data_IF_627259073857
#
_entry.id   IF_627259073857
#
_cell.length_a   1.000
_cell.length_b   1.000
_cell.length_c   1.000
_cell.angle_alpha   90.00
_cell.angle_beta   90.00
_cell.angle_gamma   90.00
#
_symmetry.space_group_name_H-M   'P 1'
#
loop_
_entity.id
_entity.type
_entity.pdbx_description
1 polymer ?
#
# COMPACT_ATOMS: atom_id res chain seq x y z
N UNK A 1 -33.06 33.15 -36.78
CA UNK A 1 -32.43 31.88 -36.11
C UNK A 1 -32.51 32.17 -35.12
N UNK A 2 -33.49 31.40 -34.18
CA UNK A 2 -33.72 31.52 -32.68
C UNK A 2 -32.85 31.61 -31.72
N UNK A 3 -32.84 32.54 -30.78
CA UNK A 3 -31.45 32.93 -29.77
C UNK A 3 -31.84 31.34 -28.59
N UNK A 4 -32.78 31.16 -28.56
CA UNK A 4 -33.20 29.83 -27.51
C UNK A 4 -32.75 28.63 -28.33
N UNK A 5 -31.74 28.06 -28.83
CA UNK A 5 -30.87 27.17 -29.39
C UNK A 5 -29.61 27.18 -28.48
N UNK A 6 -29.16 28.78 -28.44
CA UNK A 6 -27.99 28.91 -27.86
C UNK A 6 -27.89 28.67 -26.61
N UNK A 7 -28.69 29.00 -25.59
CA UNK A 7 -28.77 28.75 -24.45
C UNK A 7 -28.75 26.95 -23.99
N UNK A 8 -29.46 26.39 -24.44
CA UNK A 8 -29.18 24.95 -24.19
C UNK A 8 -27.87 24.18 -24.20
N UNK A 9 -26.93 24.90 -25.36
CA UNK A 9 -25.41 24.28 -25.33
C UNK A 9 -24.84 25.01 -24.27
N UNK A 10 -24.52 25.73 -23.98
CA UNK A 10 -24.09 26.69 -22.53
C UNK A 10 -24.65 26.05 -21.39
N UNK A 11 -25.71 25.63 -20.79
CA UNK A 11 -25.89 24.77 -19.78
C UNK A 11 -25.30 23.55 -20.08
N UNK A 12 -25.36 22.68 -21.02
CA UNK A 12 -24.77 21.22 -21.10
C UNK A 12 -22.97 21.31 -20.94
N UNK A 13 -22.27 22.76 -21.00
CA UNK A 13 -20.76 23.09 -21.14
C UNK A 13 -20.41 23.39 -19.52
N UNK A 14 -21.45 23.39 -18.86
CA UNK A 14 -21.19 24.07 -17.49
C UNK A 14 -21.64 22.89 -16.28
N UNK A 15 -22.27 21.62 -17.01
CA UNK A 15 -22.38 20.31 -15.85
C UNK A 15 -20.80 19.88 -16.17
N UNK A 16 -19.84 19.70 -16.90
CA UNK A 16 -18.61 19.54 -16.61
C UNK A 16 -17.99 19.78 -15.36
N UNK A 17 -18.65 20.29 -14.09
CA UNK A 17 -18.09 19.92 -13.18
C UNK A 17 -16.78 18.80 -13.26
N UNK A 18 -15.37 19.60 -13.58
CA UNK A 18 -14.71 18.35 -13.35
C UNK A 18 -14.21 18.20 -11.77
N UNK A 19 -15.10 17.17 -11.05
CA UNK A 19 -14.98 16.12 -9.86
C UNK A 19 -13.46 16.29 -9.72
N UNK A 20 -12.60 17.17 -9.20
CA UNK A 20 -11.22 16.91 -8.69
C UNK A 20 -11.51 15.55 -7.69
N UNK A 21 -10.65 14.88 -7.98
CA UNK A 21 -10.62 14.46 -6.68
C UNK A 21 -10.28 14.94 -5.38
N UNK A 22 -11.01 14.63 -4.25
CA UNK A 22 -10.55 15.22 -2.69
C UNK A 22 -10.16 13.92 -1.74
N UNK A 23 -9.66 14.26 -0.73
CA UNK A 23 -9.78 14.02 0.28
C UNK A 23 -10.92 13.82 1.52
N UNK A 24 -11.17 12.55 1.96
CA UNK A 24 -12.34 13.00 3.39
C UNK A 24 -11.28 12.32 4.75
N UNK A 25 -11.21 13.57 5.42
CA UNK A 25 -10.21 12.99 6.52
C UNK A 25 -10.55 13.94 7.71
N UNK A 26 -12.16 14.01 7.89
CA UNK A 26 -13.33 13.46 8.78
C UNK A 26 -13.20 13.44 9.99
N UNK A 27 -12.56 12.11 10.02
CA UNK A 27 -12.30 11.12 10.92
C UNK A 27 -10.89 11.50 11.88
N UNK A 28 -9.70 12.27 11.26
CA UNK A 28 -8.56 12.78 12.34
C UNK A 28 -9.19 14.22 12.49
N UNK A 29 -10.04 14.80 12.47
CA UNK A 29 -10.55 15.58 13.48
C UNK A 29 -11.57 15.63 13.97
N UNK A 30 -12.40 14.19 14.22
CA UNK A 30 -12.57 13.68 15.11
C UNK A 30 -11.69 13.25 16.50
N UNK A 31 -11.26 12.77 15.97
CA UNK A 31 -9.24 11.91 16.62
C UNK A 31 -8.81 13.02 17.92
N UNK A 32 -8.71 14.45 16.73
CA UNK A 32 -8.29 15.44 17.23
C UNK A 32 -8.58 16.28 18.63
N UNK A 33 -10.18 16.43 18.28
CA UNK A 33 -11.41 16.39 19.81
C UNK A 33 -11.08 15.61 20.85
N UNK A 34 -11.04 13.81 20.45
CA UNK A 34 -10.77 12.91 21.57
C UNK A 34 -9.56 13.63 22.06
N UNK A 35 -8.06 13.84 21.19
CA UNK A 35 -7.16 14.09 22.11
C UNK A 35 -6.73 15.13 23.01
N UNK A 36 -7.65 16.19 22.61
CA UNK A 36 -8.14 17.39 23.20
C UNK A 36 -8.30 17.09 25.03
N UNK A 37 -9.43 16.09 24.70
CA UNK A 37 -10.15 15.93 25.91
C UNK A 37 -9.14 14.67 26.65
N UNK A 38 -8.71 13.86 26.12
CA UNK A 38 -7.45 13.28 26.99
C UNK A 38 -6.30 14.11 27.63
N UNK A 39 -5.81 15.31 26.63
CA UNK A 39 -5.25 16.16 27.12
C UNK A 39 -5.35 16.58 28.20
N UNK A 40 -6.76 16.79 28.55
CA UNK A 40 -7.56 17.16 30.48
C UNK A 40 -7.10 16.48 31.04
N UNK A 41 -6.78 15.04 30.96
CA UNK A 41 -6.84 13.59 31.78
C UNK A 41 -8.39 13.46 31.92
N UNK A 42 -9.15 13.52 31.69
CA UNK A 42 -10.63 12.79 30.83
C UNK A 42 -10.46 11.71 30.14
N UNK A 43 -10.74 10.54 30.70
CA UNK A 43 -10.85 9.59 30.09
C UNK A 43 -11.57 9.20 28.74
N UNK A 44 -11.13 7.94 27.94
CA UNK A 44 -11.89 7.98 26.36
C UNK A 44 -12.58 6.75 26.96
N UNK A 45 -13.90 7.54 27.08
CA UNK A 45 -15.37 6.00 27.51
C UNK A 45 -15.48 5.32 26.36
N UNK A 46 -16.02 4.32 26.32
CA UNK A 46 -16.17 3.37 25.28
C UNK A 46 -17.43 3.55 24.27
N UNK A 47 -18.03 4.08 24.84
CA UNK A 47 -19.34 5.08 23.86
C UNK A 47 -18.58 6.19 23.09
N UNK A 48 -18.16 7.05 23.49
CA UNK A 48 -16.83 7.77 22.48
C UNK A 48 -16.51 7.51 21.39
N UNK A 49 -15.78 5.88 21.74
CA UNK A 49 -14.92 5.36 21.31
C UNK A 49 -15.07 4.44 20.14
N UNK A 50 -16.34 3.96 20.41
CA UNK A 50 -17.31 2.82 19.51
C UNK A 50 -18.16 3.73 18.41
N UNK A 51 -18.59 5.11 19.33
CA UNK A 51 -18.91 6.13 17.87
C UNK A 51 -18.01 6.32 16.72
N UNK A 52 -16.93 7.04 17.45
CA UNK A 52 -15.47 7.18 16.72
C UNK A 52 -15.11 5.68 15.38
N UNK A 53 -15.35 4.75 15.68
CA UNK A 53 -15.16 3.86 15.01
C UNK A 53 -15.86 3.20 13.84
N UNK A 54 -17.64 3.86 14.19
CA UNK A 54 -18.31 3.68 12.75
C UNK A 54 -18.32 4.56 11.52
N UNK A 55 -17.08 5.40 11.79
CA UNK A 55 -16.59 6.09 10.41
C UNK A 55 -16.51 4.80 9.67
N UNK A 56 -16.43 5.33 8.05
CA UNK A 56 -17.18 4.19 6.79
C UNK A 56 -15.69 3.89 6.76
N UNK A 57 -14.67 4.94 6.60
CA UNK A 57 -13.41 4.78 5.95
C UNK A 57 -12.79 3.44 6.68
N UNK A 58 -12.57 4.10 8.48
CA UNK A 58 -11.81 2.85 9.74
C UNK A 58 -12.66 2.25 9.26
N UNK A 59 -13.72 1.16 9.08
CA UNK A 59 -14.80 0.22 9.03
C UNK A 59 -13.98 -0.60 8.08
N UNK A 60 -14.08 -0.18 6.63
CA UNK A 60 -13.55 -0.51 5.73
C UNK A 60 -12.39 -0.83 6.03
N UNK A 61 -11.05 0.07 6.59
CA UNK A 61 -9.83 -0.41 7.33
C UNK A 61 -9.53 -1.75 7.72
N UNK A 62 -10.16 -1.37 9.34
CA UNK A 62 -10.30 -2.36 10.40
C UNK A 62 -10.80 -3.64 9.24
N UNK A 63 -11.74 -3.70 8.69
CA UNK A 63 -12.70 -5.21 8.18
C UNK A 63 -11.19 -5.89 7.35
N UNK A 64 -10.69 -4.78 6.32
CA UNK A 64 -9.78 -5.83 5.60
C UNK A 64 -8.18 -6.04 6.72
N UNK A 65 -8.04 -5.11 7.26
CA UNK A 65 -6.73 -5.32 8.54
C UNK A 65 -7.38 -7.26 9.20
N UNK A 66 -8.64 -7.41 8.90
CA UNK A 66 -9.03 -8.64 10.14
C UNK A 66 -9.08 -8.61 11.21
N UNK A 67 -9.09 -7.61 12.20
CA UNK A 67 -8.49 -7.15 13.75
C UNK A 67 -10.01 -7.26 13.92
N UNK A 68 -10.37 -7.51 15.44
CA UNK A 68 -11.21 -7.39 16.68
C UNK A 68 -11.42 -6.63 17.35
N UNK A 69 -12.69 -6.69 18.18
CA UNK A 69 -12.34 -5.38 19.39
C UNK A 69 -11.34 -5.47 20.45
N UNK A 70 -11.02 -6.54 20.54
CA UNK A 70 -9.81 -6.43 21.35
C UNK A 70 -8.69 -5.89 20.89
N UNK A 71 -8.36 -5.60 19.66
CA UNK A 71 -7.29 -4.47 18.78
C UNK A 71 -7.39 -3.47 19.00
N UNK A 72 -9.00 -2.80 18.78
CA UNK A 72 -9.47 -1.53 18.67
C UNK A 72 -9.55 -1.19 20.42
N UNK A 73 -9.72 -1.93 21.47
CA UNK A 73 -9.84 -1.72 22.66
C UNK A 73 -8.67 -1.49 23.19
N UNK A 74 -7.32 -1.73 22.84
CA UNK A 74 -5.95 -2.05 22.91
C UNK A 74 -5.59 -0.32 22.18
N UNK A 75 -5.89 -0.03 21.04
CA UNK A 75 -5.52 1.14 20.87
C UNK A 75 -6.43 1.85 21.70
N UNK A 76 -7.61 2.32 22.23
CA UNK A 76 -8.04 3.50 22.66
C UNK A 76 -7.26 3.51 24.21
N UNK A 77 -7.16 2.05 24.65
CA UNK A 77 -6.06 2.43 25.98
C UNK A 77 -4.92 2.55 26.24
N UNK A 78 -4.10 2.43 24.68
CA UNK A 78 -2.73 3.32 24.28
C UNK A 78 -2.85 5.11 24.25
N UNK A 79 -3.84 5.07 23.68
CA UNK A 79 -4.00 6.87 23.61
C UNK A 79 -4.29 7.40 25.00
N UNK A 80 -5.18 6.50 25.55
CA UNK A 80 -5.15 7.14 27.47
C UNK A 80 -3.81 6.94 27.93
N UNK A 81 -3.07 6.14 27.62
CA UNK A 81 -1.26 6.13 28.10
C UNK A 81 -0.48 7.34 27.31
N UNK A 82 -0.69 7.37 26.74
CA UNK A 82 -0.26 8.65 25.66
C UNK A 82 -0.31 9.94 25.82
N UNK A 83 -1.44 10.10 25.73
CA UNK A 83 -2.00 11.50 25.71
C UNK A 83 -2.44 12.07 27.12
N UNK A 84 -2.41 11.52 28.07
CA UNK A 84 -3.43 11.91 29.69
C UNK A 84 -2.11 11.99 30.04
N UNK A 85 -1.66 13.46 30.56
CA UNK A 85 -0.26 13.74 31.34
C UNK A 85 -0.20 13.30 32.65
N UNK A 86 -0.64 12.49 33.32
CA UNK A 86 -0.94 11.78 34.46
C UNK A 86 -0.17 10.10 34.62
N UNK A 87 -0.02 10.01 33.01
CA UNK A 87 0.58 8.97 32.89
C UNK A 87 1.92 9.09 32.05
N UNK A 88 2.36 9.78 32.24
CA UNK A 88 4.21 11.01 31.91
C UNK A 88 4.73 9.64 31.79
N UNK A 89 5.07 9.33 33.21
CA UNK A 89 6.14 8.46 33.66
C UNK A 89 5.85 7.22 33.11
N UNK A 90 4.61 6.05 33.02
CA UNK A 90 4.22 5.29 32.20
C UNK A 90 4.61 5.52 30.87
N UNK A 91 4.47 6.38 30.01
CA UNK A 91 5.04 7.04 28.73
C UNK A 91 6.38 6.69 28.18
N UNK A 92 7.07 6.99 29.52
CA UNK A 92 7.98 7.78 28.95
C UNK A 92 8.81 6.02 29.63
N UNK A 93 8.67 5.21 30.48
CA UNK A 93 9.28 4.08 30.27
C UNK A 93 8.73 3.20 29.39
N UNK A 94 7.60 2.82 28.75
CA UNK A 94 7.35 2.25 27.77
C UNK A 94 8.03 2.90 26.46
N UNK A 95 8.54 3.79 26.46
CA UNK A 95 9.49 4.46 25.17
C UNK A 95 10.58 3.85 24.92
N UNK A 96 11.08 3.18 25.70
CA UNK A 96 12.55 2.71 25.86
C UNK A 96 12.97 1.66 25.05
N UNK A 97 11.40 0.54 24.98
CA UNK A 97 11.29 -1.09 24.43
C UNK A 97 10.08 -0.11 23.34
N UNK A 98 10.52 0.19 21.67
CA UNK A 98 9.87 0.24 20.72
C UNK A 98 8.94 -0.86 20.23
N UNK A 99 9.92 -1.88 20.26
CA UNK A 99 9.26 -3.78 19.56
C UNK A 99 8.34 -4.25 20.45
N UNK A 100 8.44 -4.10 22.17
CA UNK A 100 7.32 -4.54 23.03
C UNK A 100 6.66 -3.17 22.50
N UNK A 101 6.58 -2.15 22.49
CA UNK A 101 5.59 -1.16 22.68
C UNK A 101 4.96 -0.02 21.33
N UNK A 102 4.84 -1.11 20.35
CA UNK A 102 5.13 -1.12 18.95
C UNK A 102 3.78 0.60 18.97
N UNK A 103 2.46 -0.20 19.71
CA UNK A 103 1.45 0.90 19.38
C UNK A 103 1.29 2.29 20.55
N UNK A 104 2.09 2.19 21.56
CA UNK A 104 2.44 3.30 22.46
C UNK A 104 3.69 4.07 21.08
N UNK A 105 4.39 3.68 21.25
CA UNK A 105 5.37 4.32 19.70
C UNK A 105 4.52 4.98 18.90
N UNK A 106 3.94 4.35 17.95
CA UNK A 106 2.71 4.83 16.91
C UNK A 106 2.14 6.07 17.46
N UNK A 107 1.25 5.62 18.05
CA UNK A 107 0.08 6.73 19.25
C UNK A 107 1.00 8.19 19.75
N UNK A 108 2.30 7.73 20.03
CA UNK A 108 2.93 8.83 20.47
C UNK A 108 3.90 9.69 19.15
N UNK A 109 3.98 9.18 18.15
CA UNK A 109 4.52 9.92 16.65
C UNK A 109 3.26 10.78 16.47
N UNK A 110 1.72 10.64 16.41
CA UNK A 110 0.77 10.98 16.48
C UNK A 110 0.62 12.31 17.17
N UNK A 111 1.12 11.84 18.30
CA UNK A 111 0.67 13.23 19.71
C UNK A 111 1.79 14.16 19.69
N UNK A 112 2.76 13.81 19.24
CA UNK A 112 4.38 14.67 19.20
C UNK A 112 4.32 15.18 17.77
N UNK A 113 3.69 15.01 16.58
CA UNK A 113 3.30 15.72 15.52
C UNK A 113 1.99 16.24 15.33
N UNK A 114 0.85 16.25 15.91
CA UNK A 114 -0.18 16.32 16.12
C UNK A 114 -0.55 17.98 15.40
N UNK A 115 0.05 18.87 15.52
CA UNK A 115 -0.07 20.52 15.08
C UNK A 115 0.45 20.15 13.41
N UNK A 116 1.91 19.56 13.32
CA UNK A 116 2.10 19.54 12.12
C UNK A 116 1.12 18.45 11.15
N UNK A 117 0.46 17.70 11.56
CA UNK A 117 -0.64 16.84 10.90
C UNK A 117 -1.86 17.78 10.53
N UNK A 118 -2.24 18.15 11.56
CA UNK A 118 -3.43 19.33 10.92
C UNK A 118 -3.31 20.35 10.24
N UNK A 119 -1.74 20.98 10.08
CA UNK A 119 -1.30 21.70 8.64
C UNK A 119 -1.22 21.04 7.58
N UNK A 120 -0.79 19.77 7.95
CA UNK A 120 -0.91 18.76 6.89
C UNK A 120 -2.02 18.34 5.92
N UNK A 121 -3.16 18.23 6.63
CA UNK A 121 -4.42 17.98 5.97
C UNK A 121 -4.64 19.14 5.88
N UNK A 122 -4.65 20.67 6.14
CA UNK A 122 -5.46 21.30 5.79
C UNK A 122 -4.35 21.97 4.53
N UNK A 123 -3.40 22.07 4.50
CA UNK A 123 -2.59 21.85 3.46
C UNK A 123 -2.64 21.58 1.38
N UNK A 124 -3.12 19.70 2.33
CA UNK A 124 -3.68 19.12 0.67
C UNK A 124 -4.71 19.72 0.37
N UNK A 125 -5.50 19.78 1.07
CA UNK A 125 -7.22 20.44 0.86
C UNK A 125 -7.14 22.08 -0.05
N UNK A 126 -6.34 22.84 0.24
CA UNK A 126 -6.30 23.59 -0.76
C UNK A 126 -6.43 23.71 -2.28
N UNK A 127 -5.22 22.69 -2.32
CA UNK A 127 -5.17 22.19 -3.71
C UNK A 127 -5.25 20.49 -4.05
N UNK A 128 -6.81 20.00 -4.00
CA UNK A 128 -6.45 18.89 -3.96
C UNK A 128 -5.98 18.25 -5.43
N UNK A 129 -6.39 18.82 -6.25
CA UNK A 129 -6.53 18.86 -7.62
C UNK A 129 -4.57 18.62 -7.98
N UNK A 130 -3.73 19.60 -7.94
CA UNK A 130 -2.68 19.36 -7.56
C UNK A 130 -1.37 18.33 -6.53
N UNK A 131 -2.28 18.09 -5.86
CA UNK A 131 -1.96 16.38 -4.63
C UNK A 131 -1.87 15.44 -6.27
N UNK A 132 -3.10 15.69 -6.32
CA UNK A 132 -3.48 14.01 -6.96
C UNK A 132 -2.49 13.96 -8.38
N UNK A 133 -2.78 15.28 -9.04
CA UNK A 133 -1.65 15.52 -10.24
C UNK A 133 -0.56 14.82 -10.14
N UNK A 134 0.10 15.25 -9.00
CA UNK A 134 1.38 14.59 -8.16
C UNK A 134 1.60 13.19 -7.98
N UNK A 135 0.65 12.59 -7.15
CA UNK A 135 0.73 11.46 -7.29
C UNK A 135 0.66 10.27 -8.62
N UNK A 136 -0.53 10.68 -9.46
CA UNK A 136 -0.41 10.00 -10.83
C UNK A 136 0.83 10.02 -11.63
N UNK A 137 1.75 11.53 -11.45
CA UNK A 137 2.99 11.52 -12.35
C UNK A 137 3.78 10.54 -11.53
N UNK A 138 3.76 10.27 -10.21
CA UNK A 138 4.65 9.22 -10.06
C UNK A 138 4.00 7.55 -10.31
N UNK A 139 2.64 7.48 -10.28
CA UNK A 139 2.10 6.01 -11.00
C UNK A 139 2.70 6.04 -12.45
N UNK A 140 2.43 6.95 -13.20
CA UNK A 140 2.81 6.78 -14.64
C UNK A 140 4.35 6.09 -14.60
N UNK A 141 5.47 6.35 -13.99
CA UNK A 141 6.79 6.06 -14.20
C UNK A 141 6.72 4.68 -14.18
N UNK A 142 5.39 3.89 -13.94
CA UNK A 142 5.59 2.65 -13.81
C UNK A 142 4.43 1.77 -14.23
N UNK A 143 3.50 2.43 -15.07
CA UNK A 143 2.60 2.31 -16.21
C UNK A 143 2.92 2.92 -18.02
N UNK A 144 2.40 1.67 -18.22
CA UNK A 144 2.30 2.15 -19.70
C UNK A 144 1.27 3.59 -19.92
N UNK A 145 2.09 3.99 -21.50
CA UNK A 145 1.64 5.68 -21.68
C UNK A 145 -0.21 5.58 -21.62
N UNK A 146 -0.55 4.26 -22.28
CA UNK A 146 -1.86 4.23 -22.68
C UNK A 146 -2.81 3.67 -21.51
N UNK A 147 -2.24 3.67 -20.30
CA UNK A 147 -2.67 3.23 -18.99
C UNK A 147 -2.61 4.25 -18.24
N UNK A 148 -2.12 5.86 -18.88
CA UNK A 148 -2.21 7.21 -18.25
C UNK A 148 -3.68 7.59 -17.88
N UNK A 149 -3.91 7.41 -16.86
CA UNK A 149 -5.61 7.42 -16.68
C UNK A 149 -6.11 8.19 -15.21
N UNK A 150 -6.78 8.60 -14.60
CA UNK A 150 -7.37 8.81 -13.21
C UNK A 150 -8.08 8.02 -12.98
N UNK A 151 -8.71 8.22 -11.66
CA UNK A 151 -9.40 6.72 -11.18
C UNK A 151 -10.60 7.61 -10.09
N UNK A 152 -11.51 8.75 -10.58
CA UNK A 152 -12.28 9.62 -9.84
C UNK A 152 -13.35 8.52 -9.18
N UNK A 153 -13.72 7.61 -9.25
CA UNK A 153 -14.60 6.93 -8.80
C UNK A 153 -14.43 6.60 -7.34
N UNK A 154 -12.36 6.55 -7.28
CA UNK A 154 -12.11 5.98 -5.61
C UNK A 154 -12.55 6.86 -4.40
N UNK A 155 -13.10 6.38 -3.55
CA UNK A 155 -13.32 7.27 -2.25
C UNK A 155 -11.93 6.78 -1.39
N UNK A 156 -10.69 7.84 -1.76
CA UNK A 156 -9.82 8.50 -1.31
C UNK A 156 -9.76 9.23 0.24
N UNK A 157 -9.54 8.92 1.34
CA UNK A 157 -9.51 8.96 3.10
C UNK A 157 -8.13 8.86 3.73
N UNK A 158 -7.87 9.73 4.92
CA UNK A 158 -7.28 9.80 5.79
C UNK A 158 -8.15 9.25 6.97
N UNK A 159 -7.14 8.22 7.80
CA UNK A 159 -7.53 8.06 8.78
C UNK A 159 -6.84 7.74 9.87
N UNK A 160 -7.06 8.17 11.29
CA UNK A 160 -6.31 8.59 12.00
C UNK A 160 -6.14 7.45 12.81
N UNK A 161 -5.77 6.22 12.49
CA UNK A 161 -5.39 4.73 13.22
C UNK A 161 -4.09 4.01 12.52
N UNK A 162 -3.06 3.71 13.06
CA UNK A 162 -2.22 3.07 12.76
C UNK A 162 -1.03 3.41 11.43
N UNK A 163 -0.48 3.04 10.90
CA UNK A 163 0.99 3.78 9.87
C UNK A 163 0.64 2.92 8.60
N UNK A 164 0.38 2.47 8.10
CA UNK A 164 -0.31 2.05 6.79
C UNK A 164 -1.20 2.84 5.61
N UNK A 165 -1.16 2.39 4.57
CA UNK A 165 -1.91 2.82 3.36
C UNK A 165 -2.88 1.36 2.63
N UNK A 166 -3.97 1.68 2.42
CA UNK A 166 -4.53 -0.09 1.37
C UNK A 166 -5.27 0.60 0.47
N UNK A 167 -5.52 -0.09 -0.24
CA UNK A 167 -6.64 -0.05 -1.47
C UNK A 167 -7.59 -1.22 -1.18
N UNK A 168 -8.55 -1.08 -1.00
CA UNK A 168 -9.93 -1.75 -0.67
C UNK A 168 -11.56 -1.44 -1.37
N UNK A 169 -12.28 -2.13 -2.26
CA UNK A 169 -13.66 -2.19 -2.30
C UNK A 169 -14.06 -0.75 -3.06
N UNK A 170 -13.04 0.09 -3.73
CA UNK A 170 -13.20 1.03 -4.32
C UNK A 170 -12.74 2.47 -3.31
N UNK A 171 -11.94 1.52 -1.92
CA UNK A 171 -11.49 2.85 -1.22
C UNK A 171 -9.87 2.93 -1.51
N UNK A 172 -9.37 3.99 -1.22
CA UNK A 172 -8.00 4.30 -0.95
C UNK A 172 -7.39 4.87 0.71
N UNK A 173 -7.70 4.15 1.41
CA UNK A 173 -7.48 4.59 3.22
C UNK A 173 -5.92 4.70 3.00
N UNK A 174 -5.77 5.84 3.82
CA UNK A 174 -4.44 6.31 3.95
C UNK A 174 -4.44 6.51 5.95
N UNK A 175 -3.66 6.17 6.50
CA UNK A 175 -3.39 6.54 7.83
C UNK A 175 -3.00 7.69 7.51
N UNK A 176 -3.38 8.69 8.54
CA UNK A 176 -2.35 10.02 8.88
C UNK A 176 -1.12 9.89 9.15
N UNK A 177 -0.50 8.84 9.99
CA UNK A 177 0.73 8.83 10.19
C UNK A 177 1.84 8.54 8.83
N UNK A 178 0.85 7.59 7.99
CA UNK A 178 1.78 7.21 6.64
C UNK A 178 1.59 8.52 5.67
N UNK A 179 0.79 8.95 5.63
CA UNK A 179 0.42 9.90 4.87
C UNK A 179 1.59 10.91 4.94
N UNK A 180 1.27 11.56 6.34
CA UNK A 180 1.98 13.08 6.36
C UNK A 180 3.62 12.42 6.59
N UNK A 181 3.80 11.64 7.12
CA UNK A 181 6.00 11.28 6.94
C UNK A 181 6.29 11.50 5.75
N UNK A 182 5.37 10.00 4.80
CA UNK A 182 5.84 9.98 3.23
C UNK A 182 5.64 11.30 2.95
N UNK A 183 4.53 12.00 2.90
CA UNK A 183 4.54 13.30 1.81
C UNK A 183 5.43 14.44 2.67
N UNK A 184 5.85 14.57 3.37
CA UNK A 184 6.83 15.39 4.34
C UNK A 184 7.83 14.90 3.51
N UNK A 185 8.59 13.70 3.35
CA UNK A 185 10.00 13.31 2.73
C UNK A 185 9.65 13.64 1.25
N UNK A 186 8.71 12.88 0.73
CA UNK A 186 8.54 13.28 -0.95
C UNK A 186 6.82 13.26 -0.98
N UNK A 187 6.54 14.47 -0.96
CA UNK A 187 4.52 15.04 -1.16
C UNK A 187 4.10 13.81 -2.51
N UNK A 188 3.20 12.83 -2.49
CA UNK A 188 2.13 12.40 -3.14
C UNK A 188 3.17 10.81 -4.01
N UNK A 189 4.19 10.39 -2.90
CA UNK A 189 5.15 9.32 -3.62
C UNK A 189 4.26 8.24 -3.08
N UNK A 190 3.74 8.22 -1.67
CA UNK A 190 2.72 6.62 -1.14
C UNK A 190 1.69 7.36 -1.64
N UNK A 191 0.42 7.83 -2.34
CA UNK A 191 -0.20 8.24 -3.17
C UNK A 191 -0.37 7.83 -4.38
N UNK A 192 1.01 7.77 -5.41
CA UNK A 192 1.94 7.01 -6.14
C UNK A 192 1.84 5.69 -6.56
N UNK A 193 2.24 4.97 -4.76
CA UNK A 193 2.74 3.59 -5.11
C UNK A 193 0.99 2.75 -4.84
N UNK A 194 0.00 3.96 -4.19
CA UNK A 194 -1.28 3.01 -3.78
C UNK A 194 -2.28 3.28 -5.35
N UNK A 195 -2.15 4.64 -6.22
CA UNK A 195 -2.68 4.03 -6.80
C UNK A 195 -2.25 3.46 -8.31
N UNK A 196 -0.87 2.50 -8.37
CA UNK A 196 -0.48 1.56 -9.02
C UNK A 196 -1.13 0.42 -8.78
N UNK A 197 -1.38 0.02 -7.65
CA UNK A 197 -2.71 -0.83 -7.12
C UNK A 197 -4.00 -0.28 -8.31
N UNK A 198 -4.58 0.36 -8.35
CA UNK A 198 -5.99 0.74 -8.60
C UNK A 198 -5.77 1.31 -10.49
N UNK A 199 -4.52 1.17 -10.99
CA UNK A 199 -4.40 2.25 -12.80
C UNK A 199 -3.86 0.97 -13.06
N UNK A 200 -3.15 0.04 -12.77
CA UNK A 200 -2.65 -1.14 -13.07
C UNK A 200 -3.67 -2.20 -13.46
N UNK A 201 -3.62 -2.52 -15.27
CA UNK A 201 -4.44 -3.45 -15.57
C UNK A 201 -3.72 -4.46 -15.18
N UNK A 202 -4.51 -5.23 -14.58
CA UNK A 202 -4.32 -6.97 -14.48
C UNK A 202 -4.83 -8.07 -15.06
N UNK A 203 -3.97 -9.40 -15.56
CA UNK A 203 -4.29 -10.57 -15.72
C UNK A 203 -4.88 -11.34 -14.80
N UNK A 204 -6.47 -11.40 -15.05
CA UNK A 204 -7.20 -12.42 -14.00
C UNK A 204 -7.73 -13.74 -15.19
N UNK A 205 -7.49 -14.63 -14.41
CA UNK A 205 -7.37 -15.91 -14.86
C UNK A 205 -8.38 -16.80 -13.85
N UNK A 206 -8.99 -17.69 -14.47
CA UNK A 206 -9.71 -18.71 -14.36
C UNK A 206 -9.25 -19.88 -13.77
N UNK A 207 -8.59 -20.01 -12.26
CA UNK A 207 -7.53 -21.33 -11.88
C UNK A 207 -8.45 -22.07 -10.86
N UNK A 208 -8.04 -23.43 -11.69
CA UNK A 208 -7.91 -24.59 -10.88
C UNK A 208 -7.45 -24.53 -9.18
N UNK A 209 -8.55 -25.34 -8.08
CA UNK A 209 -8.11 -25.35 -7.07
C UNK A 209 -6.39 -25.63 -6.51
N UNK A 210 -6.21 -26.47 -7.42
CA UNK A 210 -4.34 -27.03 -6.94
C UNK A 210 -3.72 -25.67 -7.38
N UNK A 211 -3.99 -25.02 -8.22
CA UNK A 211 -2.59 -24.01 -8.44
C UNK A 211 -2.94 -22.42 -8.36
N UNK A 212 -3.87 -22.15 -7.43
CA UNK A 212 -5.06 -21.21 -6.85
C UNK A 212 -3.50 -20.30 -6.02
N UNK A 213 -3.39 -20.83 -5.13
CA UNK A 213 -1.80 -20.50 -4.27
C UNK A 213 -1.02 -20.30 -5.00
N UNK A 214 -0.59 -20.65 -6.11
CA UNK A 214 0.51 -20.34 -6.77
C UNK A 214 0.44 -19.11 -7.55
N UNK A 215 -1.14 -18.97 -8.58
CA UNK A 215 -1.05 -17.78 -9.37
C UNK A 215 -1.48 -16.79 -8.33
N UNK A 216 -2.10 -17.24 -7.52
CA UNK A 216 -2.35 -16.25 -6.49
C UNK A 216 -1.04 -15.18 -6.00
N UNK A 217 -0.11 -15.79 -5.68
CA UNK A 217 1.51 -15.54 -4.92
C UNK A 217 1.78 -14.66 -5.84
N UNK A 218 1.78 -15.01 -7.17
CA UNK A 218 2.78 -14.42 -8.65
C UNK A 218 2.00 -12.96 -8.57
N UNK A 219 0.62 -13.39 -8.37
CA UNK A 219 -0.09 -11.86 -8.59
C UNK A 219 0.17 -10.79 -7.40
N UNK A 220 0.23 -11.39 -6.28
CA UNK A 220 0.70 -10.39 -5.34
C UNK A 220 2.02 -10.05 -5.43
N UNK A 221 2.94 -10.93 -5.63
CA UNK A 221 4.35 -10.33 -5.82
C UNK A 221 4.15 -9.20 -7.15
N UNK A 222 4.05 -9.34 -7.79
CA UNK A 222 3.93 -7.88 -9.13
C UNK A 222 3.19 -6.61 -8.43
N UNK A 223 2.34 -7.59 -7.96
CA UNK A 223 1.51 -6.45 -7.59
C UNK A 223 1.62 -5.24 -6.57
N UNK A 224 2.76 -5.94 -5.43
CA UNK A 224 3.36 -5.15 -4.47
C UNK A 224 4.60 -5.11 -4.86
N UNK A 225 5.48 -5.97 -5.65
CA UNK A 225 6.50 -5.15 -6.35
C UNK A 225 6.89 -3.95 -7.35
N UNK A 226 5.85 -3.96 -8.40
CA UNK A 226 5.47 -2.79 -9.10
C UNK A 226 5.59 -1.68 -8.80
N UNK A 227 4.48 -1.26 -7.54
CA UNK A 227 4.19 -0.32 -6.79
C UNK A 227 5.87 0.26 -5.90
N UNK A 228 6.33 -1.05 -5.38
CA UNK A 228 7.55 -0.75 -4.43
C UNK A 228 8.87 0.02 -5.07
N UNK A 229 8.35 0.41 -6.74
CA UNK A 229 9.31 0.70 -7.27
C UNK A 229 8.88 2.19 -7.57
N UNK A 230 8.21 2.52 -7.21
CA UNK A 230 7.24 3.79 -7.13
C UNK A 230 8.10 4.76 -5.89
N UNK A 231 7.81 3.99 -4.73
CA UNK A 231 8.00 5.05 -3.68
C UNK A 231 9.03 4.50 -3.00
N UNK A 232 9.71 3.18 -2.71
CA UNK A 232 10.93 2.92 -1.84
C UNK A 232 12.28 3.15 -2.05
N UNK A 233 12.77 3.88 -3.45
CA UNK A 233 13.54 4.60 -3.76
C UNK A 233 14.00 5.63 -3.13
N UNK A 234 12.71 6.37 -1.89
CA UNK A 234 12.72 7.76 -1.12
C UNK A 234 13.17 7.36 -0.03
N UNK A 235 12.97 6.23 0.36
CA UNK A 235 12.96 5.95 1.73
C UNK A 235 14.27 5.09 2.29
N UNK A 236 15.28 5.97 2.08
CA UNK A 236 17.12 5.97 2.18
C UNK A 236 17.17 5.96 3.63
N UNK A 237 18.40 5.64 4.02
CA UNK A 237 19.00 6.08 5.35
C UNK A 237 18.42 7.96 5.74
N UNK A 238 18.82 8.73 4.76
CA UNK A 238 19.09 10.08 3.91
C UNK A 238 17.79 10.41 4.19
N UNK A 239 16.26 9.76 4.55
CA UNK A 239 15.03 10.57 4.43
C UNK A 239 14.79 10.49 5.81
N UNK A 240 15.40 11.74 6.30
CA UNK A 240 15.48 12.24 7.70
C UNK A 240 14.19 12.70 8.32
N UNK A 241 12.97 12.96 7.00
CA UNK A 241 11.80 13.08 7.47
C UNK A 241 10.85 11.97 7.64
N UNK A 242 11.32 10.62 7.39
CA UNK A 242 10.38 9.92 7.49
C UNK A 242 10.78 9.33 8.49
N UNK A 243 10.36 8.76 10.10
CA UNK A 243 10.33 7.72 10.90
C UNK A 243 11.73 6.24 10.78
N UNK A 244 12.13 6.69 12.00
CA UNK A 244 13.63 5.93 11.78
C UNK A 244 12.98 4.55 11.48
N UNK A 245 11.74 3.63 12.09
CA UNK A 245 11.52 2.35 11.58
C UNK A 245 10.89 2.43 9.79
N UNK A 246 10.76 3.60 9.06
CA UNK A 246 10.35 3.59 8.16
C UNK A 246 11.27 3.82 6.83
N UNK A 247 12.61 3.96 7.60
CA UNK A 247 13.44 4.41 6.31
C UNK A 247 14.44 2.71 6.46
N UNK A 248 15.39 2.48 5.54
CA UNK A 248 15.93 1.27 4.90
C UNK A 248 14.93 0.30 4.30
N UNK A 249 13.40 0.19 4.37
CA UNK A 249 12.99 -0.63 3.88
C UNK A 249 13.45 -0.99 2.88
N UNK A 250 13.65 -0.38 1.66
CA UNK A 250 14.34 -0.98 0.59
C UNK A 250 15.29 -1.92 0.69
N UNK A 251 16.46 -1.40 1.25
CA UNK A 251 17.34 -1.88 1.95
C UNK A 251 16.91 -3.53 2.64
N UNK A 252 16.19 -3.37 3.41
CA UNK A 252 15.51 -4.86 4.06
C UNK A 252 14.72 -5.36 3.18
N UNK A 253 14.17 -4.79 2.65
CA UNK A 253 13.38 -5.82 1.41
C UNK A 253 14.02 -5.91 0.31
N UNK A 254 15.48 -5.63 -0.16
CA UNK A 254 16.38 -6.47 -0.91
C UNK A 254 17.04 -8.06 -0.10
N UNK A 255 17.44 -7.30 0.88
CA UNK A 255 17.86 -8.30 1.93
C UNK A 255 17.11 -9.99 2.23
N UNK A 256 16.11 -9.46 3.02
CA UNK A 256 15.28 -9.96 3.09
C UNK A 256 14.41 -10.86 1.42
N UNK A 257 14.42 -10.14 1.07
CA UNK A 257 13.48 -10.68 -0.43
C UNK A 257 14.50 -11.71 -1.31
N UNK A 258 15.83 -11.68 -1.32
CA UNK A 258 16.89 -12.72 -1.89
C UNK A 258 16.45 -14.74 -0.79
N UNK A 259 16.13 -14.34 0.28
CA UNK A 259 15.75 -15.37 1.14
C UNK A 259 14.53 -16.35 1.19
N UNK A 260 13.33 -14.95 0.65
CA UNK A 260 12.14 -15.20 0.46
C UNK A 260 12.01 -16.35 -1.03
N UNK A 261 12.67 -15.71 -1.97
CA UNK A 261 12.69 -16.04 -3.12
C UNK A 261 13.41 -17.90 -3.45
N UNK A 262 14.50 -17.30 -2.70
CA UNK A 262 15.47 -18.61 -2.49
C UNK A 262 14.56 -19.97 -1.80
N UNK A 263 13.66 -19.43 -0.39
CA UNK A 263 12.75 -19.98 0.17
C UNK A 263 11.29 -20.92 -1.00
N UNK A 264 10.71 -20.13 -1.92
CA UNK A 264 10.22 -20.23 -2.55
C UNK A 264 10.85 -21.67 -3.88
N UNK A 265 11.17 -21.45 -4.42
CA UNK A 265 12.38 -21.97 -5.42
C UNK A 265 12.65 -23.36 -4.59
N UNK A 266 13.04 -23.83 -3.79
CA UNK A 266 13.39 -24.76 -2.79
C UNK A 266 11.64 -25.59 -2.83
N UNK A 267 10.78 -24.78 -2.30
CA UNK A 267 9.62 -25.52 -2.01
C UNK A 267 8.69 -25.87 -3.23
N UNK A 268 9.22 -25.09 -4.08
CA UNK A 268 8.42 -25.44 -5.54
C UNK A 268 9.72 -26.04 -6.74
N UNK A 269 10.49 -26.33 -5.82
CA UNK A 269 11.51 -27.88 -6.99
C UNK A 269 11.49 -29.05 -6.26
N UNK A 270 10.71 -29.52 -5.18
CA UNK A 270 10.32 -30.42 -5.06
C UNK A 270 9.58 -31.74 -5.83
N UNK A 271 9.87 -32.76 -6.14
CA UNK A 271 9.20 -33.81 -7.60
C UNK A 271 9.08 -34.99 -6.63
N UNK A 272 7.47 -35.24 -6.26
CA UNK A 272 6.21 -34.42 -6.95
C UNK A 272 5.59 -33.29 -6.10
N UNK A 273 5.69 -32.58 -6.56
CA UNK A 273 4.84 -31.28 -6.09
C UNK A 273 3.48 -31.50 -5.57
N UNK A 274 3.30 -31.55 -4.24
CA UNK A 274 1.74 -31.45 -3.77
C UNK A 274 1.50 -30.07 -3.69
N UNK A 275 0.43 -29.03 -4.89
CA UNK A 275 0.18 -28.24 -5.16
C UNK A 275 -1.07 -28.29 -4.03
N UNK A 276 -1.92 -28.72 -4.07
CA UNK A 276 -2.51 -28.52 -2.75
C UNK A 276 -2.00 -28.33 -1.60
N UNK A 277 -0.73 -28.57 -0.98
CA UNK A 277 -0.69 -28.61 0.38
C UNK A 277 -0.16 -27.33 0.56
N UNK A 278 0.10 -26.18 -0.61
CA UNK A 278 0.65 -25.15 -0.69
C UNK A 278 0.13 -23.93 0.47
N UNK A 279 0.53 -23.41 0.67
CA UNK A 279 0.14 -21.55 1.62
C UNK A 279 0.56 -20.91 1.47
N UNK A 280 0.29 -19.61 0.77
CA UNK A 280 0.70 -18.07 1.08
C UNK A 280 2.59 -18.00 1.97
N UNK A 281 1.61 -17.84 3.40
CA UNK A 281 2.33 -17.48 4.17
C UNK A 281 3.53 -18.68 4.43
N UNK A 282 3.30 -20.05 3.92
CA UNK A 282 4.49 -21.05 3.76
C UNK A 282 5.39 -20.50 2.95
N UNK A 283 5.29 -19.79 1.59
CA UNK A 283 6.00 -19.49 0.45
C UNK A 283 6.82 -18.48 1.58
N UNK A 284 5.96 -17.17 1.32
CA UNK A 284 6.90 -16.30 1.69
C UNK A 284 7.83 -16.55 2.74
N UNK A 285 6.87 -17.10 3.83
CA UNK A 285 7.93 -17.42 5.10
C UNK A 285 8.79 -15.79 5.41
N UNK A 286 7.92 -15.04 5.80
CA UNK A 286 8.61 -13.50 6.18
C UNK A 286 7.22 -13.15 7.16
N UNK A 287 7.41 -11.56 8.05
CA UNK A 287 6.42 -11.47 8.75
C UNK A 287 5.62 -10.74 7.88
N UNK A 288 4.41 -11.02 7.49
CA UNK A 288 3.59 -10.43 7.17
C UNK A 288 3.89 -8.99 6.26
N UNK A 289 3.97 -9.43 4.80
CA UNK A 289 4.48 -8.45 3.89
C UNK A 289 3.35 -9.02 2.68
N UNK A 290 2.60 -8.62 2.47
CA UNK A 290 1.51 -8.50 1.14
C UNK A 290 2.06 -9.19 0.25
N UNK A 291 3.58 -9.30 -0.05
CA UNK A 291 3.96 -9.24 -1.54
C UNK A 291 5.32 -8.37 -1.74
N UNK A 292 5.13 -7.53 -0.63
CA UNK A 292 5.93 -6.46 -0.59
C UNK A 292 7.67 -6.93 -1.28
N UNK A 293 8.00 -7.53 0.19
CA UNK A 293 9.74 -8.20 0.05
C UNK A 293 9.94 -9.02 -1.34
N UNK A 294 9.28 -10.22 -1.73
CA UNK A 294 9.46 -10.61 -2.74
C UNK A 294 9.68 -10.00 -4.21
N UNK A 295 8.32 -9.24 -4.23
CA UNK A 295 7.92 -8.02 -5.43
C UNK A 295 8.83 -7.45 -5.34
N UNK A 296 9.56 -5.86 -4.28
CA UNK A 296 10.14 -5.10 -4.47
C UNK A 296 11.47 -6.15 -4.75
N UNK A 297 12.36 -7.02 -4.59
CA UNK A 297 13.39 -7.48 -4.44
C UNK A 297 13.33 -7.88 -6.39
N UNK A 298 12.33 -8.96 -6.56
CA UNK A 298 12.62 -9.26 -8.53
C UNK A 298 12.40 -7.69 -8.87
N UNK A 299 11.48 -6.87 -8.24
CA UNK A 299 11.40 -5.93 -9.16
C UNK A 299 12.57 -4.78 -9.20
N UNK A 300 13.07 -4.93 -8.60
CA UNK A 300 14.33 -4.45 -8.09
C UNK A 300 15.81 -4.70 -9.16
N UNK A 301 15.76 -6.29 -9.48
CA UNK A 301 16.46 -6.77 -10.14
C UNK A 301 16.37 -6.66 -11.28
N UNK A 302 15.08 -7.20 -11.78
CA UNK A 302 14.65 -6.33 -13.03
C UNK A 302 15.02 -4.93 -13.71
N UNK A 303 14.94 -4.31 -12.96
CA UNK A 303 15.31 -2.77 -12.89
C UNK A 303 17.31 -2.29 -13.16
N UNK A 304 17.30 -3.44 -12.19
CA UNK A 304 19.12 -3.28 -12.56
C UNK A 304 19.68 -3.90 -13.25
N UNK A 305 18.93 -5.36 -13.86
CA UNK A 305 19.42 -5.83 -15.16
C UNK A 305 18.78 -5.17 -16.38
N UNK A 306 18.27 -4.02 -16.11
CA UNK A 306 18.13 -2.90 -17.44
C UNK A 306 16.77 -3.51 -18.33
N UNK A 307 15.86 -3.79 -17.51
CA UNK A 307 14.40 -4.25 -18.30
C UNK A 307 13.41 -3.90 -17.67
N UNK A 308 13.41 -2.58 -17.08
CA UNK A 308 11.98 -1.35 -16.69
C UNK A 308 11.63 -1.41 -17.73
N UNK A 309 11.98 -1.15 -19.21
CA UNK A 309 11.32 -0.80 -20.07
C UNK A 309 9.72 -1.81 -20.64
N UNK A 310 10.40 -3.05 -20.65
CA UNK A 310 9.82 -4.51 -20.31
C UNK A 310 9.19 -4.49 -19.53
N UNK A 311 9.17 -4.40 -18.31
CA UNK A 311 8.70 -4.55 -17.10
C UNK A 311 6.98 -3.63 -17.33
N UNK A 312 7.20 -2.59 -17.51
CA UNK A 312 6.58 -1.61 -17.89
C UNK A 312 5.48 -1.65 -18.76
N UNK A 313 6.24 -2.55 -19.83
CA UNK A 313 5.16 -2.89 -21.31
C UNK A 313 3.84 -3.75 -21.21
N UNK A 314 4.34 -5.23 -19.81
CA UNK A 314 3.69 -5.96 -19.72
C UNK A 314 3.49 -6.20 -18.08
N UNK A 315 3.14 -5.03 -17.59
CA UNK A 315 3.12 -4.62 -16.43
C UNK A 315 1.58 -5.39 -15.82
N UNK A 316 1.34 -5.78 -16.69
CA UNK A 316 -0.34 -6.66 -16.22
C UNK A 316 -0.26 -7.77 -15.92
N UNK A 317 1.23 -8.66 -16.22
CA UNK A 317 1.66 -10.03 -16.58
C UNK A 317 2.68 -11.03 -15.63
N UNK A 318 2.00 -11.48 -14.62
CA UNK A 318 2.46 -12.20 -13.63
C UNK A 318 3.65 -13.21 -14.00
N UNK A 319 3.00 -13.34 -15.02
CA UNK A 319 4.05 -14.58 -15.84
C UNK A 319 5.99 -13.81 -16.03
N UNK A 320 5.21 -12.80 -17.17
CA UNK A 320 6.20 -11.84 -18.10
C UNK A 320 7.28 -11.36 -16.94
N UNK A 321 6.14 -11.00 -15.45
CA UNK A 321 7.41 -10.74 -14.72
C UNK A 321 8.39 -11.32 -13.71
N UNK A 322 7.81 -13.05 -13.86
CA UNK A 322 9.10 -13.83 -13.16
C UNK A 322 10.12 -14.03 -14.59
N UNK A 323 9.99 -14.19 -15.69
CA UNK A 323 10.37 -14.25 -16.74
C UNK A 323 11.20 -13.06 -17.44
N UNK A 324 10.92 -11.75 -16.87
CA UNK A 324 12.14 -10.48 -16.79
C UNK A 324 13.49 -10.59 -15.62
N UNK A 325 12.69 -11.32 -14.47
CA UNK A 325 13.28 -11.47 -12.98
C UNK A 325 14.21 -12.55 -13.35
N UNK A 326 13.96 -13.95 -14.07
CA UNK A 326 15.35 -15.02 -14.22
C UNK A 326 16.18 -14.36 -15.35
N UNK A 327 15.37 -13.65 -16.34
CA UNK A 327 16.42 -12.99 -17.53
C UNK A 327 17.79 -11.96 -16.87
N UNK A 328 17.01 -10.87 -15.84
CA UNK A 328 17.61 -10.04 -15.15
C UNK A 328 18.81 -10.79 -13.78
N UNK A 329 18.37 -12.19 -13.14
CA UNK A 329 18.94 -12.05 -12.29
C UNK A 329 20.33 -12.90 -12.28
N UNK A 330 20.72 -13.47 -14.18
CA UNK A 330 21.71 -13.87 -14.86
C UNK A 330 22.75 -12.57 -15.17
N UNK A 331 21.99 -11.66 -15.20
CA UNK A 331 23.38 -10.30 -14.93
C UNK A 331 23.61 -9.60 -13.72
N UNK A 332 22.27 -9.95 -13.10
CA UNK A 332 22.63 -8.70 -11.78
C UNK A 332 23.47 -9.80 -10.88
N UNK A 333 25.08 -8.89 -10.58
CA UNK A 333 25.46 -9.70 -9.38
C UNK A 333 24.58 -9.93 -7.84
N UNK A 334 25.44 -11.47 -7.49
CA UNK A 334 24.74 -11.80 -6.05
C UNK A 334 22.98 -12.10 -6.28
N UNK A 335 22.44 -11.87 -6.65
CA UNK A 335 20.80 -12.05 -7.53
C UNK A 335 20.72 -13.63 -7.33
N UNK A 336 19.51 -14.06 -6.58
CA UNK A 336 19.40 -15.43 -6.94
C UNK A 336 18.58 -16.01 -7.77
N UNK A 337 19.49 -17.26 -8.64
CA UNK A 337 18.98 -17.73 -9.86
C UNK A 337 17.79 -18.90 -9.14
N UNK A 338 16.73 -18.76 -9.88
CA UNK A 338 15.40 -19.75 -9.66
C UNK A 338 15.81 -21.03 -10.82
N UNK A 339 15.45 -22.11 -9.88
CA UNK A 339 15.86 -23.36 -10.30
C UNK A 339 15.04 -23.66 -11.64
N UNK A 340 15.70 -24.79 -12.76
CA UNK A 340 14.99 -25.40 -13.63
C UNK A 340 13.89 -25.97 -13.54
N UNK A 341 13.27 -26.66 -12.15
CA UNK A 341 12.60 -26.81 -11.79
C UNK A 341 10.86 -26.09 -11.84
N UNK A 342 11.47 -24.78 -11.02
CA UNK A 342 10.53 -23.62 -10.77
C UNK A 342 10.36 -23.21 -11.82
N UNK A 343 11.41 -22.67 -12.66
CA UNK A 343 10.94 -22.26 -14.25
C UNK A 343 10.44 -23.40 -14.98
N UNK A 344 9.83 -24.76 -14.98
CA UNK A 344 9.59 -25.57 -15.79
C UNK A 344 7.77 -25.36 -15.13
N UNK A 345 7.86 -25.25 -13.94
CA UNK A 345 6.47 -25.20 -13.22
C UNK A 345 5.78 -23.40 -13.63
N UNK A 346 6.36 -22.74 -13.47
CA UNK A 346 6.11 -21.38 -14.41
C UNK A 346 5.30 -21.53 -15.35
N UNK A 347 6.09 -21.95 -16.71
CA UNK A 347 6.02 -22.08 -18.13
C UNK A 347 4.77 -22.92 -17.99
N UNK A 348 4.53 -24.37 -16.99
CA UNK A 348 3.44 -24.99 -17.42
C UNK A 348 1.74 -24.22 -17.12
N UNK A 349 2.23 -23.80 -15.88
CA UNK A 349 1.00 -22.54 -15.07
C UNK A 349 0.90 -21.34 -16.08
N UNK A 350 1.67 -21.18 -16.84
CA UNK A 350 1.52 -20.03 -17.86
C UNK A 350 0.68 -20.53 -18.60
N UNK A 351 1.39 -21.91 -19.88
CA UNK A 351 0.54 -22.86 -21.08
C UNK A 351 -0.44 -22.96 -20.42
N UNK A 352 -0.71 -22.79 -19.48
CA UNK A 352 -2.27 -23.33 -18.91
C UNK A 352 -3.43 -22.43 -19.09
N UNK A 353 -2.88 -21.86 -17.99
CA UNK A 353 -3.52 -19.92 -17.89
C UNK A 353 -3.88 -19.03 -18.79
N UNK A 354 -2.68 -18.42 -19.15
CA UNK A 354 -2.58 -17.14 -20.05
C UNK A 354 -3.48 -17.38 -21.18
N UNK A 355 -3.90 -18.50 -22.43
CA UNK A 355 -4.86 -18.45 -23.10
C UNK A 355 -6.30 -18.10 -22.78
N UNK A 356 -6.69 -18.29 -21.68
CA UNK A 356 -7.77 -17.99 -21.00
C UNK A 356 -7.86 -17.06 -19.71
N UNK A 357 -6.99 -15.93 -20.16
CA UNK A 357 -7.09 -15.13 -18.95
C UNK A 357 -7.99 -13.68 -19.90
N UNK A 358 -7.89 -12.71 -18.91
CA UNK A 358 -8.59 -11.65 -18.97
C UNK A 358 -7.87 -10.52 -18.77
N UNK A 359 -8.09 -9.06 -19.43
CA UNK A 359 -7.34 -7.75 -18.93
C UNK A 359 -8.71 -7.18 -18.25
N UNK A 360 -8.39 -6.77 -16.75
CA UNK A 360 -9.14 -5.70 -16.00
C UNK A 360 -8.62 -4.70 -15.87
N UNK A 361 -8.88 -3.59 -16.14
CA UNK A 361 -8.47 -2.13 -15.45
C UNK A 361 -9.83 -1.87 -14.84
N UNK A 362 -8.84 -1.22 -13.09
CA UNK A 362 -10.58 -0.71 -12.26
C UNK A 362 -11.51 -1.65 -12.00
N UNK A 363 -11.46 -2.60 -11.05
CA UNK A 363 -12.49 -3.59 -10.57
C UNK A 363 -12.99 -2.80 -9.30
#
# INVERSE_FOLDING_TARGET
MKPRILLTFFLFLTAQLAYSQTFDDSSCWEYFKITESLKKNEPLDKKTWNQFLKNEAIQVYLKDQGVDSTYTESYRKTMEIVYMPKNSSILQEKLKDRNNNWWIYNVNEYKVNEDQMKKYLTEIKKDPKKYFETCYQYTYQMLPKKNHTTAPEYKITIIPIHNDAHVESKWMVFTLLAAYFHDNNKMGVLGGHEFQHVLRPRLVFDVEDQDKVLVAILQRILNEGSADLVDKRYEGDDAMKLLEFQREYGKEFLTEGAKVIKNMDSLLSVKPLDRSKLKINKLINSWSTSGHIPGYYMANIIEKGGYKKELIKHIEDPFEFVYLYDKASKKVKDAYILSATTMDLIHELDKKYRPKAQVQQHS
#
